data_IF_366970862887
#
_entry.id   IF_366970862887
#
_cell.length_a   1.000
_cell.length_b   1.000
_cell.length_c   1.000
_cell.angle_alpha   90.00
_cell.angle_beta   90.00
_cell.angle_gamma   90.00
#
_symmetry.space_group_name_H-M   'P 1'
#
loop_
_entity.id
_entity.type
_entity.pdbx_description
1 polymer ?
#
# COMPACT_ATOMS: atom_id res chain seq x y z
N UNK A 1 5.77 -13.24 2.29
CA UNK A 1 6.55 -12.49 0.81
C UNK A 1 7.64 -13.42 0.43
N UNK A 2 7.85 -13.66 -1.02
CA UNK A 2 8.94 -14.16 -1.62
C UNK A 2 10.17 -12.77 -1.50
N UNK A 3 11.17 -13.02 -1.39
CA UNK A 3 12.17 -12.26 -2.33
C UNK A 3 11.94 -11.20 -3.46
N UNK A 4 11.95 -10.33 -3.11
CA UNK A 4 11.05 -9.48 -4.24
C UNK A 4 12.31 -9.16 -5.55
N UNK A 5 12.25 -9.81 -6.53
CA UNK A 5 13.41 -10.07 -7.41
C UNK A 5 12.93 -8.88 -8.59
N UNK A 6 14.39 -8.62 -9.70
CA UNK A 6 14.03 -7.17 -10.01
C UNK A 6 12.67 -7.28 -11.07
N UNK A 7 11.71 -6.37 -11.04
CA UNK A 7 10.71 -6.78 -11.19
C UNK A 7 10.77 -5.67 -12.88
N UNK A 8 11.84 -5.55 -13.28
CA UNK A 8 11.81 -4.91 -14.40
C UNK A 8 12.16 -5.97 -15.86
N UNK A 9 12.01 -7.02 -15.33
CA UNK A 9 12.43 -8.35 -15.99
C UNK A 9 11.93 -9.81 -15.44
N UNK A 10 10.37 -9.52 -14.58
CA UNK A 10 9.73 -10.70 -14.71
C UNK A 10 8.70 -11.13 -15.72
N UNK A 11 10.03 -12.18 -16.96
CA UNK A 11 9.29 -13.19 -17.84
C UNK A 11 8.38 -13.88 -17.28
N UNK A 12 7.42 -14.02 -18.13
CA UNK A 12 6.69 -15.02 -17.35
C UNK A 12 7.23 -16.04 -17.17
N UNK A 13 7.05 -16.59 -16.32
CA UNK A 13 7.20 -17.93 -15.76
C UNK A 13 5.86 -18.57 -16.07
N UNK A 14 6.24 -19.58 -17.04
CA UNK A 14 5.27 -20.67 -17.50
C UNK A 14 4.43 -21.24 -16.31
N UNK A 15 3.30 -20.30 -15.70
CA UNK A 15 2.48 -21.09 -15.00
C UNK A 15 1.27 -22.39 -15.46
N UNK A 16 1.14 -23.40 -14.82
CA UNK A 16 0.49 -24.63 -15.40
C UNK A 16 -0.87 -23.93 -15.67
N UNK A 17 -1.60 -24.31 -16.64
CA UNK A 17 -2.67 -24.08 -16.95
C UNK A 17 -4.09 -23.79 -15.67
N UNK A 18 -4.57 -22.47 -15.57
CA UNK A 18 -5.61 -22.09 -14.56
C UNK A 18 -4.45 -21.42 -13.38
N UNK A 19 -3.32 -21.32 -13.47
CA UNK A 19 -2.71 -20.31 -11.87
C UNK A 19 -2.76 -18.56 -13.51
N UNK A 20 -2.30 -17.92 -12.15
CA UNK A 20 -2.67 -16.43 -12.44
C UNK A 20 -1.59 -16.00 -12.17
N UNK A 21 -1.00 -14.73 -12.81
CA UNK A 21 0.20 -13.94 -12.57
C UNK A 21 0.15 -12.67 -12.14
N UNK A 22 1.08 -12.41 -10.96
CA UNK A 22 0.56 -11.34 -10.25
C UNK A 22 2.34 -10.11 -10.47
N UNK A 23 1.88 -8.83 -10.95
CA UNK A 23 2.71 -8.07 -11.21
C UNK A 23 2.65 -6.88 -10.73
N UNK A 24 3.81 -6.21 -10.64
CA UNK A 24 4.19 -4.97 -9.84
C UNK A 24 5.73 -4.81 -10.41
N UNK A 25 6.09 -2.79 -9.99
CA UNK A 25 6.63 -2.06 -9.88
C UNK A 25 7.00 -1.75 -9.01
N UNK A 26 8.91 -1.16 -8.75
CA UNK A 26 8.80 -0.58 -7.09
C UNK A 26 9.96 0.18 -7.51
N UNK A 27 10.54 1.46 -6.70
CA UNK A 27 11.34 2.27 -7.01
C UNK A 27 12.60 2.14 -5.85
N UNK A 28 12.66 1.15 -5.50
CA UNK A 28 13.81 0.88 -4.57
C UNK A 28 15.28 1.55 -4.78
N UNK A 29 15.36 0.86 -6.07
CA UNK A 29 16.93 1.04 -6.29
C UNK A 29 17.12 2.77 -7.20
N UNK A 30 15.92 3.29 -7.31
CA UNK A 30 16.23 4.54 -7.95
C UNK A 30 15.09 5.57 -7.24
N UNK A 31 14.47 5.23 -6.46
CA UNK A 31 14.24 6.47 -5.59
C UNK A 31 13.62 6.24 -4.44
N UNK A 32 14.03 7.20 -3.35
CA UNK A 32 13.00 6.71 -1.83
C UNK A 32 13.11 7.78 -1.02
N UNK A 33 12.41 8.59 -0.48
CA UNK A 33 12.11 9.63 0.39
C UNK A 33 11.83 9.25 1.89
N UNK A 34 12.10 10.18 2.39
CA UNK A 34 11.31 10.83 3.71
C UNK A 34 10.71 11.83 3.87
N UNK A 35 9.74 12.00 4.25
CA UNK A 35 8.40 13.65 4.01
C UNK A 35 8.78 13.48 2.53
N UNK A 36 7.06 14.17 2.14
CA UNK A 36 6.94 14.71 0.60
C UNK A 36 5.45 14.21 0.77
N UNK A 37 5.17 14.84 -0.52
CA UNK A 37 3.77 14.44 -1.14
C UNK A 37 3.70 13.67 -2.27
N UNK A 38 2.97 12.30 -2.36
CA UNK A 38 2.48 11.28 -3.80
C UNK A 38 1.48 11.55 -3.80
N UNK A 39 1.11 11.50 -5.24
CA UNK A 39 -0.08 10.99 -6.00
C UNK A 39 -0.06 10.50 -7.13
N UNK A 40 -0.79 8.91 -6.97
CA UNK A 40 -0.85 8.59 -8.26
C UNK A 40 -2.06 8.77 -8.98
N UNK A 41 -2.18 9.16 -10.27
CA UNK A 41 -3.69 8.87 -11.22
C UNK A 41 -3.82 7.30 -11.52
N UNK A 42 -4.49 6.55 -11.24
CA UNK A 42 -4.74 5.30 -11.47
C UNK A 42 -5.81 4.85 -11.82
N UNK A 43 -6.00 3.66 -12.54
CA UNK A 43 -7.15 2.63 -12.92
C UNK A 43 -7.31 1.84 -13.12
N UNK A 44 -7.67 0.66 -12.58
CA UNK A 44 -7.51 -0.71 -12.51
C UNK A 44 -9.11 -1.59 -12.42
N UNK A 45 -8.89 -2.57 -12.54
CA UNK A 45 -10.15 -3.80 -12.81
C UNK A 45 -10.64 -4.09 -11.76
N UNK A 46 -11.81 -3.52 -11.19
CA UNK A 46 -12.70 -4.34 -10.37
C UNK A 46 -13.59 -5.63 -10.50
N UNK A 47 -12.62 -6.83 -10.52
CA UNK A 47 -13.42 -8.44 -10.87
C UNK A 47 -13.05 -9.20 -9.80
N UNK A 48 -13.57 -10.17 -9.36
CA UNK A 48 -13.27 -11.06 -8.16
C UNK A 48 -12.14 -11.65 -8.09
N UNK A 49 -11.52 -11.75 -6.60
CA UNK A 49 -9.81 -11.84 -6.78
C UNK A 49 -8.85 -10.78 -7.35
N UNK A 50 -9.00 -9.61 -7.85
CA UNK A 50 -8.02 -9.01 -7.32
C UNK A 50 -7.35 -8.38 -6.64
N UNK A 51 -6.43 -7.59 -6.54
CA UNK A 51 -6.01 -6.44 -5.17
C UNK A 51 -5.03 -6.34 -5.91
N UNK A 52 -5.57 -4.90 -6.38
CA UNK A 52 -4.01 -3.69 -6.68
C UNK A 52 -3.82 -3.07 -5.73
N UNK A 53 -2.57 -2.26 -5.79
CA UNK A 53 -2.19 -1.79 -5.15
C UNK A 53 -1.19 -0.64 -4.80
N UNK A 54 -1.06 0.44 -4.48
CA UNK A 54 -0.40 1.43 -4.21
C UNK A 54 0.10 1.60 -3.12
N UNK A 55 1.48 1.38 -2.58
CA UNK A 55 2.17 1.48 -1.47
C UNK A 55 3.60 1.76 -0.94
N UNK A 56 3.74 1.85 0.50
CA UNK A 56 5.32 1.77 0.51
C UNK A 56 5.79 1.16 1.44
N UNK A 57 7.09 0.72 1.19
CA UNK A 57 7.47 -0.14 2.33
C UNK A 57 9.30 0.56 2.93
N UNK A 58 9.69 0.58 3.54
CA UNK A 58 11.07 0.94 4.37
C UNK A 58 12.12 0.65 3.47
N UNK A 59 13.22 1.41 2.87
CA UNK A 59 14.70 0.88 2.00
C UNK A 59 14.96 0.13 2.95
N UNK A 60 15.26 0.08 3.98
CA UNK A 60 16.32 -0.74 4.82
C UNK A 60 15.01 -1.87 5.27
N UNK A 61 15.08 -3.12 5.08
CA UNK A 61 14.38 -4.40 5.22
C UNK A 61 15.01 -5.05 6.40
N UNK A 62 16.31 -4.63 7.31
CA UNK A 62 17.10 -5.26 8.21
C UNK A 62 16.00 -4.89 9.57
N UNK A 63 15.15 -4.22 9.45
CA UNK A 63 14.42 -4.04 10.76
C UNK A 63 13.06 -5.33 10.98
N UNK A 64 12.82 -5.75 9.81
CA UNK A 64 11.87 -6.58 9.98
C UNK A 64 9.95 -6.02 10.30
N UNK A 65 9.47 -6.39 9.52
CA UNK A 65 7.75 -6.35 9.37
C UNK A 65 7.30 -6.26 10.70
N UNK A 66 6.39 -5.19 11.24
CA UNK A 66 6.24 -3.95 10.75
C UNK A 66 6.82 -2.68 11.31
N UNK A 67 7.82 -3.43 12.25
CA UNK A 67 8.75 -2.35 13.07
C UNK A 67 8.99 -1.27 11.94
N UNK A 68 9.85 -1.23 11.02
CA UNK A 68 10.16 -0.44 9.79
C UNK A 68 8.88 0.34 9.13
N UNK A 69 7.53 0.09 9.26
CA UNK A 69 6.74 0.65 8.71
C UNK A 69 6.01 0.07 7.59
N UNK A 70 5.20 0.48 6.98
CA UNK A 70 4.32 0.66 5.90
C UNK A 70 2.92 1.03 5.12
N UNK A 71 2.93 1.72 4.37
CA UNK A 71 2.12 2.96 4.10
C UNK A 71 1.54 2.82 2.74
N UNK A 72 0.23 2.45 2.82
CA UNK A 72 -0.67 1.75 1.89
C UNK A 72 -1.38 3.23 1.15
N UNK A 73 -1.23 3.78 0.51
CA UNK A 73 -1.95 4.36 -0.27
C UNK A 73 -3.28 4.06 -0.59
N UNK A 74 -3.23 3.34 -1.59
CA UNK A 74 -4.67 2.63 -1.79
C UNK A 74 -4.34 1.18 -1.56
N UNK A 75 -5.26 0.25 -1.26
CA UNK A 75 -5.75 -1.07 -1.89
C UNK A 75 -6.79 -1.28 -2.19
N UNK A 76 -7.17 -2.32 -2.75
CA UNK A 76 -8.47 -2.42 -3.33
C UNK A 76 -8.90 -4.24 -3.42
N UNK A 77 -10.02 -4.42 -3.22
CA UNK A 77 -10.51 -5.87 -2.73
C UNK A 77 -11.60 -6.13 -3.84
N UNK A 78 -11.71 -6.85 -4.90
CA UNK A 78 -12.96 -7.34 -6.03
C UNK A 78 -13.02 -6.70 -6.59
N UNK A 79 -14.65 -6.84 -6.34
CA UNK A 79 -15.38 -5.37 -6.35
C UNK A 79 -15.93 -4.39 -5.70
N UNK A 80 -15.44 -4.16 -4.67
CA UNK A 80 -15.92 -3.40 -3.88
C UNK A 80 -15.99 -1.51 -4.08
N UNK A 81 -16.87 -1.06 -3.72
CA UNK A 81 -17.00 0.27 -4.39
C UNK A 81 -16.24 1.17 -3.39
N UNK A 82 -15.13 0.29 -2.97
CA UNK A 82 -14.42 1.85 -1.76
C UNK A 82 -12.81 1.00 -2.12
N UNK A 83 -11.83 1.97 -1.26
CA UNK A 83 -10.71 1.80 -1.00
C UNK A 83 -9.93 1.76 0.26
N UNK A 84 -8.79 1.06 1.01
CA UNK A 84 -7.99 1.05 1.77
C UNK A 84 -7.08 1.74 1.55
N UNK A 85 -6.54 2.39 2.97
CA UNK A 85 -5.72 3.78 3.19
C UNK A 85 -5.36 2.96 4.07
N UNK A 86 -3.94 3.36 4.78
CA UNK A 86 -3.18 2.00 5.92
C UNK A 86 -1.94 2.83 6.34
N UNK A 87 -1.73 2.27 7.59
CA UNK A 87 -0.59 2.88 8.19
C UNK A 87 -0.50 1.64 9.13
N UNK A 88 1.31 1.32 8.88
CA UNK A 88 0.93 -0.30 9.51
C UNK A 88 2.43 0.06 10.53
N UNK A 89 2.51 -0.31 11.53
CA UNK A 89 3.81 -0.27 12.15
C UNK A 89 3.66 -1.34 13.57
N UNK A 90 4.73 -1.35 14.26
CA UNK A 90 4.92 -2.16 15.81
C UNK A 90 5.24 -0.95 16.78
N UNK A 91 3.49 -0.67 17.68
CA UNK A 91 3.68 -0.36 18.86
C UNK A 91 4.92 -0.47 19.78
N UNK A 92 5.36 -1.61 19.94
CA UNK A 92 6.59 -2.09 20.68
C UNK A 92 7.63 -2.07 20.38
N UNK A 93 8.00 -1.75 18.88
CA UNK A 93 9.07 -2.38 18.51
C UNK A 93 9.50 -3.49 17.88
N UNK A 94 8.60 -4.41 18.20
CA UNK A 94 8.94 -6.12 17.98
C UNK A 94 8.30 -6.79 16.78
N UNK A 95 9.06 -7.56 15.93
CA UNK A 95 8.49 -7.99 14.66
C UNK A 95 7.25 -9.06 14.87
N UNK A 96 6.80 -8.77 13.57
CA UNK A 96 5.44 -9.65 12.98
C UNK A 96 4.18 -9.11 14.62
N UNK A 97 4.58 -8.15 15.15
CA UNK A 97 2.90 -7.82 16.21
C UNK A 97 2.96 -6.23 15.59
N UNK A 98 1.27 -6.35 14.54
CA UNK A 98 1.00 -5.44 13.66
C UNK A 98 0.27 -4.65 14.56
N UNK A 99 0.59 -2.74 14.23
CA UNK A 99 -0.40 -2.11 14.47
C UNK A 99 -1.04 -1.41 13.61
N UNK A 100 -1.93 -0.99 13.05
CA UNK A 100 -2.25 -0.63 12.25
C UNK A 100 -3.82 0.65 12.32
N UNK A 101 -3.69 1.55 11.47
CA UNK A 101 -4.93 2.52 11.23
C UNK A 101 -4.89 2.75 10.04
N UNK A 102 -5.99 2.97 9.56
CA UNK A 102 -7.15 3.52 8.10
C UNK A 102 -8.18 3.70 8.20
N UNK A 103 -8.22 4.46 6.85
CA UNK A 103 -9.37 4.98 6.73
C UNK A 103 -10.30 3.95 5.10
N UNK A 104 -11.71 3.67 4.89
CA UNK A 104 -12.04 2.86 3.77
C UNK A 104 -12.95 4.07 2.99
N UNK A 105 -12.50 5.21 2.25
CA UNK A 105 -13.40 5.95 1.48
C UNK A 105 -13.82 5.64 0.41
N UNK A 106 -15.22 5.50 -0.04
CA UNK A 106 -15.70 5.18 -0.99
C UNK A 106 -15.40 5.94 -2.66
N UNK A 107 -15.53 5.80 -3.75
CA UNK A 107 -15.41 6.60 -5.07
C UNK A 107 -16.81 7.60 -5.42
N UNK A 108 -16.77 8.48 -5.01
CA UNK A 108 -17.97 9.88 -4.77
C UNK A 108 -18.10 9.63 -6.21
N UNK A 109 -18.23 8.92 -7.34
CA UNK A 109 -18.69 8.71 -9.06
C UNK A 109 -19.82 7.97 -9.06
N UNK A 110 -20.69 6.78 -7.68
CA UNK A 110 -20.97 5.79 -7.57
C UNK A 110 -20.83 4.94 -8.65
N UNK A 111 -19.07 4.59 -9.14
CA UNK A 111 -19.01 3.86 -10.02
C UNK A 111 -19.25 2.50 -8.87
N UNK A 112 -19.15 1.21 -9.81
CA UNK A 112 -19.23 0.13 -9.11
C UNK A 112 -17.74 -0.62 -10.20
N UNK A 113 -16.99 0.61 -10.74
CA UNK A 113 -15.75 -0.17 -11.18
C UNK A 113 -15.35 1.49 -10.95
N UNK A 114 -14.17 0.85 -10.43
CA UNK A 114 -12.71 2.03 -10.65
C UNK A 114 -12.21 2.60 -11.99
N UNK A 115 -13.00 4.20 -12.46
CA UNK A 115 -12.74 4.76 -13.04
C UNK A 115 -11.39 5.02 -12.51
N UNK A 116 -10.99 6.79 -13.80
CA UNK A 116 -9.56 7.32 -13.40
C UNK A 116 -9.64 8.26 -12.10
N UNK A 117 -9.11 7.87 -10.90
CA UNK A 117 -8.98 8.04 -9.49
C UNK A 117 -7.77 8.68 -9.09
N UNK A 118 -7.37 9.59 -8.33
CA UNK A 118 -6.01 9.99 -7.69
C UNK A 118 -5.74 9.74 -6.56
N UNK A 119 -5.00 8.87 -6.19
CA UNK A 119 -4.72 8.51 -4.93
C UNK A 119 -3.66 9.01 -4.32
N UNK A 120 -3.52 9.91 -2.81
CA UNK A 120 -2.13 10.72 -2.75
C UNK A 120 -1.96 10.36 -1.34
N UNK A 121 -1.09 10.69 -0.80
CA UNK A 121 -0.69 11.04 0.73
C UNK A 121 0.06 12.05 0.74
N UNK A 122 -0.25 12.82 1.84
CA UNK A 122 1.15 13.73 1.77
C UNK A 122 2.23 13.01 3.58
N UNK A 123 3.14 12.72 3.97
CA UNK A 123 4.34 12.82 5.05
C UNK A 123 5.17 13.63 5.43
N UNK A 124 4.87 13.83 6.99
CA UNK A 124 5.50 15.09 7.50
C UNK A 124 6.06 14.66 8.52
N UNK A 125 6.75 15.33 9.26
CA UNK A 125 7.01 14.86 11.01
C UNK A 125 6.17 14.46 11.67
N UNK A 126 4.78 15.87 11.65
CA UNK A 126 3.74 15.36 12.41
C UNK A 126 2.80 14.65 12.26
N UNK A 127 2.71 13.79 10.64
CA UNK A 127 1.93 12.74 10.65
C UNK A 127 1.50 11.92 8.94
N UNK A 128 0.85 11.47 8.64
CA UNK A 128 0.36 11.04 7.31
C UNK A 128 -0.60 11.35 7.28
N UNK A 129 -1.25 12.13 5.93
CA UNK A 129 -2.53 12.35 5.69
C UNK A 129 -3.16 11.49 4.20
N UNK A 130 -3.77 10.78 4.23
CA UNK A 130 -4.16 10.39 3.02
C UNK A 130 -5.55 11.13 2.13
N UNK A 131 -5.62 11.28 0.52
CA UNK A 131 -5.99 11.49 -0.10
C UNK A 131 -6.77 10.79 -1.05
N UNK A 132 -7.70 10.83 -1.82
CA UNK A 132 -8.83 10.29 -3.00
C UNK A 132 -9.24 12.20 -3.95
N UNK A 133 -8.72 11.82 -4.90
CA UNK A 133 -9.38 12.94 -5.65
C UNK A 133 -9.36 14.39 -5.34
N UNK A 134 -8.19 14.36 -4.45
CA UNK A 134 -7.73 15.93 -3.91
C UNK A 134 -8.28 16.14 -2.75
N UNK A 135 -9.24 15.27 -2.24
CA UNK A 135 -10.09 15.01 -1.13
C UNK A 135 -8.86 14.75 -0.29
N UNK A 136 -8.74 15.02 1.05
CA UNK A 136 -8.00 14.68 2.61
C UNK A 136 -9.83 13.35 3.05
N UNK A 137 -8.91 12.05 3.60
CA UNK A 137 -9.63 10.80 3.54
C UNK A 137 -9.47 10.58 5.14
N UNK A 138 -8.57 10.64 5.45
CA UNK A 138 -7.67 10.42 6.90
C UNK A 138 -6.46 10.98 7.51
N UNK A 139 -6.15 11.36 8.64
CA UNK A 139 -4.59 11.60 8.93
C UNK A 139 -4.65 11.15 10.28
N UNK A 140 -3.34 10.64 10.09
CA UNK A 140 -3.02 9.78 11.53
C UNK A 140 -1.38 10.10 12.14
N UNK A 141 -1.92 10.46 13.62
CA UNK A 141 -0.58 10.87 14.12
C UNK A 141 0.37 10.20 15.33
N UNK A 142 1.85 10.29 15.54
CA UNK A 142 2.46 9.26 15.74
C UNK A 142 1.37 9.28 17.47
N UNK A 143 1.03 8.05 18.09
CA UNK A 143 0.71 8.35 18.77
C UNK A 143 1.29 8.03 20.15
N UNK A 144 1.22 8.08 21.32
CA UNK A 144 2.62 8.57 22.63
C UNK A 144 2.76 7.03 22.79
N UNK A 145 4.16 7.43 23.17
CA UNK A 145 4.57 6.11 23.44
C UNK A 145 4.94 4.73 22.58
N UNK A 146 4.52 5.32 21.08
CA UNK A 146 4.78 4.02 20.31
C UNK A 146 6.34 4.44 19.68
N UNK A 147 6.77 3.37 19.01
CA UNK A 147 7.25 3.18 17.93
C UNK A 147 7.19 3.38 16.55
N UNK A 148 7.59 4.79 16.67
CA UNK A 148 6.50 5.27 15.25
C UNK A 148 8.06 5.47 14.06
N UNK A 149 7.84 4.65 13.09
CA UNK A 149 8.78 4.33 12.11
C UNK A 149 8.76 5.52 11.12
N UNK A 150 7.39 6.66 11.09
CA UNK A 150 7.34 7.43 10.13
C UNK A 150 7.70 8.60 10.37
N UNK A 151 8.77 8.63 11.60
CA UNK A 151 9.70 10.07 12.07
C UNK A 151 10.69 9.43 12.49
N UNK A 152 11.09 8.57 12.02
CA UNK A 152 13.14 8.19 12.56
C UNK A 152 13.38 8.54 11.33
N UNK A 153 14.89 9.76 11.88
CA UNK A 153 15.52 9.76 10.98
C UNK A 153 16.38 8.97 10.13
N UNK A 154 16.21 9.46 8.82
CA UNK A 154 16.81 8.09 7.65
C UNK A 154 16.13 7.28 7.05
N UNK A 155 14.73 6.99 7.84
CA UNK A 155 14.07 6.02 7.50
C UNK A 155 12.73 5.75 5.81
N UNK A 156 14.35 6.30 5.00
CA UNK A 156 13.23 6.81 3.67
C UNK A 156 12.33 5.23 3.26
N UNK A 157 11.38 5.66 2.54
CA UNK A 157 10.49 4.43 2.02
C UNK A 157 10.45 4.60 0.37
N UNK A 158 10.69 3.47 -0.52
CA UNK A 158 10.12 3.64 -1.78
C UNK A 158 8.60 2.94 -2.06
N UNK A 159 8.44 3.67 -3.51
CA UNK A 159 6.97 3.03 -3.82
C UNK A 159 6.89 2.09 -4.04
N UNK A 160 5.59 1.27 -4.49
CA UNK A 160 5.53 -0.35 -4.88
C UNK A 160 4.09 0.11 -5.24
N UNK A 161 3.91 -0.29 -6.40
CA UNK A 161 2.62 -0.19 -7.61
C UNK A 161 2.53 -1.70 -8.18
N UNK A 162 1.53 -2.81 -7.72
CA UNK A 162 1.07 -4.40 -8.19
C UNK A 162 -0.15 -4.19 -8.09
N UNK A 163 -0.26 -5.67 -9.01
CA UNK A 163 -1.78 -6.17 -9.08
C UNK A 163 -1.64 -7.62 -8.78
N UNK A 164 -2.10 -8.06 -7.56
CA UNK A 164 -2.28 -9.37 -6.55
C UNK A 164 -3.33 -9.70 -7.47
N UNK A 165 -3.36 -11.16 -7.37
CA UNK A 165 -4.31 -11.98 -7.81
C UNK A 165 -4.79 -13.06 -6.36
N UNK A 166 -6.07 -13.24 -5.84
CA UNK A 166 -6.21 -13.86 -4.45
C UNK A 166 -5.62 -13.91 -3.55
N UNK A 167 -5.09 -14.49 -2.74
CA UNK A 167 -5.03 -14.46 -1.36
C UNK A 167 -5.95 -14.22 -0.16
N UNK A 168 -5.48 -14.71 1.04
CA UNK A 168 -6.49 -14.95 2.25
C UNK A 168 -7.53 -13.32 2.45
N UNK A 169 -7.11 -12.24 2.42
CA UNK A 169 -7.82 -11.39 2.77
C UNK A 169 -9.18 -10.83 1.40
N UNK A 170 -8.34 -11.20 0.10
CA UNK A 170 -9.38 -10.80 -0.87
C UNK A 170 -10.69 -12.13 -0.79
N UNK A 171 -9.87 -13.39 -0.37
CA UNK A 171 -11.19 -14.47 0.24
C UNK A 171 -11.85 -14.43 0.56
N UNK A 172 -11.84 -13.76 1.63
CA UNK A 172 -12.61 -13.17 3.48
C UNK A 172 -13.16 -11.81 2.45
N UNK A 173 -13.07 -11.29 1.73
CA UNK A 173 -13.63 -9.91 1.56
C UNK A 173 -15.30 -10.45 1.40
N UNK A 174 -15.77 -11.76 1.27
CA UNK A 174 -17.08 -11.74 0.94
C UNK A 174 -17.39 -12.32 -0.59
N UNK A 175 -16.35 -13.00 -0.96
CA UNK A 175 -16.75 -13.34 -2.27
C UNK A 175 -16.97 -14.96 -2.27
#
# INVERSE_FOLDING_TARGET
WGKYGDYTTQTNQTAPAKTYACGGVYSLKTFSFQYGYVEVRARFDCVQGVWPAIWMMPKSDSIGWPVGGEIDIMEHLNYEGRVYQTIHWSQNGVPNQDKSQGVTPGWNDGAEKANWHTYGMEWTEEGITFYVDGKATGSFKKPNNANWPFDKDGNEFYLIIDQQIGGNWVENAGV
#
